data_IF_181256866265
#
_entry.id   IF_181256866265
#
_cell.length_a   1.000
_cell.length_b   1.000
_cell.length_c   1.000
_cell.angle_alpha   90.00
_cell.angle_beta   90.00
_cell.angle_gamma   90.00
#
_symmetry.space_group_name_H-M   'P 1'
#
loop_
_entity.id
_entity.type
_entity.pdbx_description
1 polymer ?
#
# COMPACT_ATOMS: atom_id res chain seq x y z
N UNK A 1 23.74 19.80 -10.93
CA UNK A 1 23.03 18.53 -9.92
C UNK A 1 21.93 17.53 -10.54
N UNK A 2 21.64 16.38 -10.12
CA UNK A 2 20.79 15.43 -10.53
C UNK A 2 20.75 15.03 -9.32
N UNK A 3 19.01 14.94 -8.86
CA UNK A 3 18.66 14.57 -7.55
C UNK A 3 17.99 13.01 -7.72
N UNK A 4 18.08 12.25 -7.51
CA UNK A 4 17.32 10.81 -7.67
C UNK A 4 16.74 10.16 -6.46
N UNK A 5 15.48 10.09 -6.60
CA UNK A 5 14.72 9.32 -5.37
C UNK A 5 14.40 8.14 -5.43
N UNK A 6 14.50 7.21 -4.59
CA UNK A 6 14.76 6.02 -4.67
C UNK A 6 13.51 5.33 -3.25
N UNK A 7 12.80 4.10 -3.71
CA UNK A 7 11.83 4.00 -2.89
C UNK A 7 11.85 2.38 -2.92
N UNK A 8 12.27 2.13 -1.64
CA UNK A 8 12.42 0.74 -1.09
C UNK A 8 11.65 -0.27 -0.48
N UNK A 9 11.49 -1.75 -0.50
CA UNK A 9 10.83 -2.49 0.94
C UNK A 9 11.89 -3.26 1.20
N UNK A 10 13.17 -2.86 1.13
CA UNK A 10 14.47 -3.66 1.32
C UNK A 10 15.59 -3.10 2.30
N UNK A 11 15.66 -3.48 3.53
CA UNK A 11 17.13 -2.67 4.44
C UNK A 11 18.12 -2.68 3.56
N UNK A 12 19.05 -1.54 3.56
CA UNK A 12 20.38 -1.87 2.47
C UNK A 12 21.39 -3.14 2.94
N UNK A 13 21.02 -3.98 3.87
CA UNK A 13 21.69 -5.00 4.30
C UNK A 13 21.60 -6.34 3.12
N UNK A 14 20.06 -5.93 2.78
CA UNK A 14 19.63 -6.70 1.77
C UNK A 14 19.84 -6.63 -0.08
N UNK A 15 20.24 -4.90 0.21
CA UNK A 15 20.86 -4.73 -1.47
C UNK A 15 21.79 -5.49 -1.74
N UNK A 16 22.09 -6.13 -1.53
CA UNK A 16 23.98 -6.94 -1.67
C UNK A 16 23.27 -8.37 -2.79
N UNK A 17 21.63 -8.84 -2.03
CA UNK A 17 21.16 -9.80 -2.57
C UNK A 17 20.55 -9.28 -3.81
N UNK A 18 20.26 -8.15 -4.09
CA UNK A 18 19.73 -7.41 -5.63
C UNK A 18 20.83 -6.95 -6.23
N UNK A 19 21.43 -6.77 -6.04
CA UNK A 19 22.96 -6.45 -6.90
C UNK A 19 23.60 -7.04 -6.78
N UNK A 20 24.25 -7.51 -8.36
CA UNK A 20 24.58 -9.11 -8.52
C UNK A 20 26.03 -9.01 -7.58
N UNK A 21 26.69 -8.26 -7.53
CA UNK A 21 28.13 -7.49 -7.31
C UNK A 21 28.14 -6.99 -5.36
N UNK A 22 28.68 -7.24 -4.39
CA UNK A 22 28.44 -6.83 -3.12
C UNK A 22 29.63 -5.57 -3.24
N UNK A 23 30.78 -5.30 -3.81
CA UNK A 23 31.36 -4.29 -3.63
C UNK A 23 31.00 -2.84 -4.77
N UNK A 24 30.55 -3.48 -5.76
CA UNK A 24 29.72 -2.69 -6.25
C UNK A 24 28.46 -1.88 -6.07
N UNK A 25 27.74 -2.54 -5.18
CA UNK A 25 26.58 -2.51 -4.15
C UNK A 25 26.87 -1.24 -3.29
N UNK A 26 27.79 -1.86 -2.19
CA UNK A 26 28.59 -0.76 -1.47
C UNK A 26 29.26 0.40 -2.09
N UNK A 27 30.18 0.58 -3.17
CA UNK A 27 30.09 1.59 -3.70
C UNK A 27 29.09 2.91 -4.20
N UNK A 28 28.37 1.55 -4.52
CA UNK A 28 26.95 2.75 -5.17
C UNK A 28 26.18 3.12 -3.79
N UNK A 29 25.55 2.04 -2.44
CA UNK A 29 25.33 3.43 -1.31
C UNK A 29 25.72 3.89 -1.04
N UNK A 30 27.42 4.16 -0.46
CA UNK A 30 27.91 5.13 -0.27
C UNK A 30 28.10 6.23 -1.13
N UNK A 31 27.84 6.69 -2.28
CA UNK A 31 27.46 7.19 -2.97
C UNK A 31 26.60 8.19 -2.93
N UNK A 32 25.28 6.91 -2.78
CA UNK A 32 23.64 7.66 -2.43
C UNK A 32 23.59 8.49 -1.17
N UNK A 33 24.42 7.36 0.00
CA UNK A 33 24.14 8.12 1.69
C UNK A 33 25.00 9.88 2.02
N UNK A 34 26.04 10.00 0.61
CA UNK A 34 26.42 11.14 1.30
C UNK A 34 25.93 11.98 1.43
N UNK A 35 25.29 12.10 0.69
CA UNK A 35 23.85 13.50 0.47
C UNK A 35 22.43 13.08 0.48
N UNK A 36 21.86 12.17 1.33
CA UNK A 36 20.76 11.93 1.46
C UNK A 36 20.12 12.22 2.44
N UNK A 37 18.46 11.69 1.98
CA UNK A 37 17.37 11.98 3.41
C UNK A 37 16.82 10.78 3.12
N UNK A 38 16.87 9.83 4.17
CA UNK A 38 15.86 8.99 4.63
C UNK A 38 14.59 9.25 5.09
N UNK A 39 14.08 8.78 4.56
CA UNK A 39 12.48 8.71 4.86
C UNK A 39 11.79 7.38 5.35
N UNK A 40 11.45 7.12 6.56
CA UNK A 40 11.03 5.57 6.89
C UNK A 40 9.75 5.71 6.43
N UNK A 41 9.29 4.81 5.26
CA UNK A 41 7.55 4.73 5.14
C UNK A 41 7.02 4.08 6.03
N UNK A 42 6.32 4.39 7.30
CA UNK A 42 5.59 3.16 8.35
C UNK A 42 4.87 2.12 7.21
N UNK A 43 4.47 0.97 8.29
CA UNK A 43 3.62 -0.55 8.12
C UNK A 43 2.73 -0.38 7.79
N UNK A 44 1.52 1.23 7.22
CA UNK A 44 0.73 1.46 6.63
C UNK A 44 0.22 1.17 5.28
N UNK A 45 -0.34 0.41 5.18
CA UNK A 45 -0.71 -0.24 3.60
C UNK A 45 -1.49 0.47 3.07
N UNK A 46 -1.83 1.49 2.70
CA UNK A 46 -2.82 2.53 1.86
C UNK A 46 -3.63 1.79 0.98
N UNK A 47 -2.96 0.72 0.37
CA UNK A 47 -3.74 -0.14 -0.59
C UNK A 47 -4.61 -1.03 0.61
N UNK A 48 -4.41 -1.78 1.63
CA UNK A 48 -5.23 -2.49 2.63
C UNK A 48 -6.59 -1.78 3.14
N UNK A 49 -6.07 -0.30 3.51
CA UNK A 49 -7.08 0.92 3.58
C UNK A 49 -8.15 0.86 3.02
N UNK A 50 -7.83 1.12 1.57
CA UNK A 50 -8.62 1.43 0.25
C UNK A 50 -9.47 -0.10 0.08
N UNK A 51 -9.14 -0.90 0.47
CA UNK A 51 -9.55 -2.04 -0.36
C UNK A 51 -10.54 -2.55 1.09
N UNK A 52 -9.85 -2.18 2.63
CA UNK A 52 -10.93 -2.64 3.54
C UNK A 52 -12.31 -1.51 3.33
N UNK A 53 -12.24 -0.55 2.99
CA UNK A 53 -13.26 0.63 2.75
C UNK A 53 -14.39 0.10 1.54
N UNK A 54 -14.25 -0.49 0.40
CA UNK A 54 -14.27 -0.47 -0.27
C UNK A 54 -15.54 -1.60 0.06
N UNK A 55 -14.71 -2.57 0.77
CA UNK A 55 -15.12 -4.13 1.11
C UNK A 55 -16.33 -3.96 1.41
N UNK A 56 -16.80 -3.08 3.24
CA UNK A 56 -17.05 -2.63 4.18
C UNK A 56 -18.60 -1.64 3.25
N UNK A 57 -18.25 -0.73 2.03
CA UNK A 57 -19.27 0.00 1.41
C UNK A 57 -20.22 -0.77 1.00
N UNK A 58 -19.50 -2.03 -0.34
CA UNK A 58 -20.22 -3.17 -0.52
C UNK A 58 -20.98 -4.03 0.29
N UNK A 59 -20.42 -4.19 1.83
CA UNK A 59 -21.13 -4.71 2.19
C UNK A 59 -22.60 -4.23 2.79
N UNK A 60 -22.74 -3.15 2.94
CA UNK A 60 -23.28 -1.97 3.34
C UNK A 60 -24.68 -1.88 2.58
N UNK A 61 -24.09 -2.04 1.19
CA UNK A 61 -25.12 -1.56 -0.04
C UNK A 61 -25.66 -2.86 0.09
N UNK A 62 -25.19 -3.95 -0.13
CA UNK A 62 -26.19 -5.22 -0.16
C UNK A 62 -26.94 -5.19 0.82
N UNK A 63 -26.77 -4.78 2.57
CA UNK A 63 -27.52 -4.93 3.31
C UNK A 63 -28.92 -4.32 3.55
N UNK A 64 -28.25 -2.88 2.78
CA UNK A 64 -29.04 -2.05 2.70
C UNK A 64 -30.54 -2.48 1.24
N UNK A 65 -30.62 -3.13 0.74
CA UNK A 65 -30.90 -3.15 -0.49
C UNK A 65 -31.42 -4.72 -0.51
N UNK A 66 -31.14 -6.00 0.48
CA UNK A 66 -32.24 -6.73 1.47
C UNK A 66 -32.79 -6.05 2.19
N UNK A 67 -32.72 -5.23 3.24
CA UNK A 67 -33.82 -4.55 3.92
C UNK A 67 -34.80 -3.97 3.53
N UNK A 68 -34.28 -3.23 1.88
CA UNK A 68 -35.52 -2.38 1.05
C UNK A 68 -36.66 -3.40 0.92
N UNK A 69 -35.88 -4.64 0.18
CA UNK A 69 -37.03 -5.77 -0.45
C UNK A 69 -37.83 -6.08 0.23
N UNK A 70 -37.07 -6.32 1.43
CA UNK A 70 -37.99 -6.71 2.64
C UNK A 70 -39.06 -6.05 3.13
N UNK A 71 -38.77 -4.53 3.34
CA UNK A 71 -40.13 -3.73 3.31
C UNK A 71 -40.88 -3.79 2.31
N UNK A 72 -40.20 -3.55 1.65
CA UNK A 72 -41.40 -3.33 -0.08
C UNK A 72 -43.04 -4.63 -0.01
N UNK A 73 -41.94 -5.96 0.44
CA UNK A 73 -42.65 -6.87 0.02
C UNK A 73 -43.56 -7.24 1.69
N UNK A 74 -43.75 -6.53 2.72
CA UNK A 74 -44.28 -6.40 3.74
C UNK A 74 -45.18 -5.44 3.24
N UNK A 75 -45.23 -4.20 2.37
CA UNK A 75 -45.82 -2.83 1.99
C UNK A 75 -46.88 -3.47 0.86
N UNK A 76 -46.99 -4.26 0.33
CA UNK A 76 -47.75 -4.93 -0.83
C UNK A 76 -49.14 -5.24 -0.48
N UNK A 77 -50.01 -4.33 -0.65
CA UNK A 77 -51.51 -5.04 -0.26
C UNK A 77 -51.49 -5.76 -1.27
N UNK A 78 -52.55 -7.02 -0.80
CA UNK A 78 -53.65 -8.11 -1.76
C UNK A 78 -54.97 -6.69 -1.62
#
# INVERSE_FOLDING_TARGET
HTSVIITTNLVFAEWANVFIDAKLTTALLDRLTHHCHIVETGNESYRFHQSSGQAKARIKSREQAKQRASKEVIEEPF
#
